data_IF_628033155809
#
_entry.id   IF_628033155809
#
_cell.length_a   1.000
_cell.length_b   1.000
_cell.length_c   1.000
_cell.angle_alpha   90.00
_cell.angle_beta   90.00
_cell.angle_gamma   90.00
#
_symmetry.space_group_name_H-M   'P 1'
#
loop_
_entity.id
_entity.type
_entity.pdbx_description
1 polymer ?
#
# COMPACT_ATOMS: atom_id res chain seq x y z
N UNK A 1 2.36 19.12 11.89
CA UNK A 1 2.46 17.44 11.78
C UNK A 1 2.27 17.36 10.22
N UNK A 2 3.73 16.76 9.43
CA UNK A 2 3.78 16.35 8.44
C UNK A 2 2.44 15.51 7.74
N UNK A 3 2.22 15.63 6.46
CA UNK A 3 0.64 14.96 5.81
C UNK A 3 1.59 13.58 6.36
N UNK A 4 0.33 12.94 6.67
CA UNK A 4 0.84 11.15 6.26
C UNK A 4 0.93 10.69 4.67
N UNK A 5 2.31 10.50 4.26
CA UNK A 5 2.51 9.91 2.85
C UNK A 5 1.71 7.92 2.96
N UNK A 6 0.54 8.34 2.30
CA UNK A 6 -0.38 7.16 2.68
C UNK A 6 -0.04 6.77 0.75
N UNK A 7 0.77 7.28 -0.23
CA UNK A 7 1.01 7.19 -1.45
C UNK A 7 -0.63 7.16 -1.93
N UNK A 8 -1.45 7.77 -1.97
CA UNK A 8 -3.06 8.47 -1.67
C UNK A 8 -3.43 6.95 -1.86
N UNK A 9 -3.12 5.79 -0.99
CA UNK A 9 -3.87 4.49 -0.96
C UNK A 9 -4.78 5.06 0.23
N UNK A 10 -4.85 5.75 1.32
CA UNK A 10 -5.55 5.80 2.42
C UNK A 10 -5.91 7.27 2.51
N UNK A 11 -6.85 7.90 2.93
CA UNK A 11 -7.41 8.58 3.42
C UNK A 11 -7.10 9.08 5.32
N UNK A 12 -7.12 8.13 5.93
CA UNK A 12 -6.73 8.48 7.55
C UNK A 12 -5.30 7.63 7.60
N UNK A 13 -4.88 8.46 8.77
CA UNK A 13 -3.33 7.50 9.48
C UNK A 13 -3.94 8.07 11.21
N UNK A 14 -3.27 7.44 11.38
CA UNK A 14 -2.85 7.88 13.08
C UNK A 14 -1.23 7.78 13.29
N UNK A 15 -1.31 8.34 14.29
CA UNK A 15 0.54 8.46 14.39
C UNK A 15 1.10 7.57 15.61
N UNK A 16 1.95 7.08 15.55
CA UNK A 16 2.56 6.08 16.76
C UNK A 16 4.03 6.77 17.59
N UNK A 17 3.89 6.86 18.16
CA UNK A 17 5.20 7.26 18.72
C UNK A 17 6.24 6.62 18.77
N UNK A 18 5.88 4.99 19.08
CA UNK A 18 7.53 4.52 19.10
C UNK A 18 7.81 4.73 17.34
N UNK A 19 7.43 4.02 16.56
CA UNK A 19 7.77 4.37 15.25
C UNK A 19 8.26 5.51 15.26
N UNK A 20 7.72 6.84 15.55
CA UNK A 20 8.57 7.76 15.31
C UNK A 20 10.07 8.34 15.81
N UNK A 21 9.94 7.57 16.98
CA UNK A 21 11.46 7.65 18.12
C UNK A 21 12.40 6.45 16.92
N UNK A 22 12.08 5.35 16.60
CA UNK A 22 12.37 4.12 16.10
C UNK A 22 13.05 4.87 14.54
N UNK A 23 12.07 6.08 14.10
CA UNK A 23 12.91 6.45 12.97
C UNK A 23 13.47 7.79 12.45
N UNK A 24 14.16 7.75 13.99
CA UNK A 24 14.90 8.99 14.05
C UNK A 24 14.49 10.24 14.44
N UNK A 25 13.66 10.18 14.93
CA UNK A 25 12.06 11.50 14.67
C UNK A 25 11.80 12.06 13.64
N UNK A 26 11.85 11.07 12.47
CA UNK A 26 11.36 11.29 11.58
C UNK A 26 9.80 11.56 11.01
N UNK A 27 9.45 10.55 11.30
CA UNK A 27 8.05 9.95 10.93
C UNK A 27 7.48 9.06 11.80
N UNK A 28 6.39 9.20 12.34
CA UNK A 28 5.31 8.44 13.02
C UNK A 28 4.11 7.85 12.63
N UNK A 29 3.89 8.80 11.09
CA UNK A 29 2.34 8.40 10.49
C UNK A 29 2.04 6.70 10.02
N UNK A 30 1.12 6.19 10.40
CA UNK A 30 0.68 5.04 9.89
C UNK A 30 -0.76 4.94 9.76
N UNK A 31 -0.57 4.23 8.01
CA UNK A 31 -1.95 4.91 7.42
C UNK A 31 -2.68 3.56 7.77
N UNK A 32 -4.29 3.91 7.86
CA UNK A 32 -5.35 2.95 8.45
C UNK A 32 -6.22 2.41 6.56
N UNK A 33 -6.86 1.73 6.92
CA UNK A 33 -7.17 1.32 5.48
C UNK A 33 -7.05 1.69 4.46
N UNK A 34 -5.74 0.49 4.40
CA UNK A 34 -5.80 0.77 2.66
C UNK A 34 -6.10 0.21 1.66
N UNK A 35 -6.74 0.95 0.81
CA UNK A 35 -7.19 1.09 -0.31
C UNK A 35 -6.55 0.14 -1.75
N UNK A 36 -7.08 0.19 -3.04
CA UNK A 36 -6.79 -0.63 -4.02
C UNK A 36 -5.76 -1.82 -4.03
N UNK A 37 -6.74 -2.60 -2.78
CA UNK A 37 -5.54 -3.75 -2.60
C UNK A 37 -3.78 -3.35 -2.40
N UNK A 38 -3.37 -2.23 -1.67
CA UNK A 38 -2.49 -1.99 -0.76
C UNK A 38 -2.32 -2.38 0.71
N UNK A 39 -1.39 -2.31 0.94
CA UNK A 39 -0.93 -2.53 2.44
C UNK A 39 0.83 -2.23 3.07
N UNK A 40 0.74 -2.43 4.38
CA UNK A 40 1.73 -1.62 4.78
C UNK A 40 1.61 -0.31 5.49
N UNK A 41 2.33 0.29 6.28
CA UNK A 41 2.13 1.62 6.77
C UNK A 41 2.53 2.74 6.03
N UNK A 42 2.84 2.62 4.81
CA UNK A 42 2.54 3.80 3.54
C UNK A 42 1.92 3.12 2.77
N UNK A 43 0.91 1.93 2.69
CA UNK A 43 0.09 1.49 1.98
C UNK A 43 1.20 1.39 0.35
N UNK A 44 1.88 0.67 0.62
CA UNK A 44 3.17 0.50 -0.18
C UNK A 44 3.22 -0.45 -0.92
N UNK A 45 2.99 -1.53 -0.45
CA UNK A 45 2.98 -3.19 -0.81
C UNK A 45 1.55 -3.76 -1.27
N UNK A 46 1.49 -4.65 -2.14
CA UNK A 46 0.25 -5.44 -2.52
C UNK A 46 0.06 -6.16 -0.90
N UNK A 47 -1.30 -6.93 -0.90
CA UNK A 47 -1.98 -7.67 0.46
C UNK A 47 -1.34 -8.72 -0.64
N UNK A 48 -1.91 -9.83 0.35
CA UNK A 48 -1.79 -11.19 -0.20
C UNK A 48 -2.95 -11.36 -1.18
N UNK A 49 -2.35 -12.39 -2.66
CA UNK A 49 -2.95 -12.74 -3.36
C UNK A 49 -3.12 -11.53 -4.68
N UNK A 50 -2.42 -10.45 -4.61
CA UNK A 50 -2.13 -9.27 -5.33
C UNK A 50 -0.47 -9.30 -5.56
N UNK A 51 0.04 -8.49 -6.85
CA UNK A 51 1.15 -8.50 -7.22
C UNK A 51 1.67 -7.18 -8.26
N UNK A 52 2.32 -6.19 -7.48
CA UNK A 52 2.62 -5.12 -7.66
C UNK A 52 2.82 -5.47 -9.34
N UNK A 53 2.18 -4.36 -10.27
CA UNK A 53 2.16 -3.77 -11.46
C UNK A 53 3.48 -3.09 -11.71
N UNK A 54 4.60 -3.15 -11.90
CA UNK A 54 5.96 -2.39 -12.29
C UNK A 54 5.72 -1.48 -13.46
N UNK A 55 4.88 -1.48 -14.13
CA UNK A 55 4.39 -0.64 -15.10
C UNK A 55 3.50 0.78 -14.60
N UNK A 56 3.41 0.95 -13.46
CA UNK A 56 2.27 1.80 -12.68
C UNK A 56 3.05 2.06 -11.47
N UNK A 57 2.95 3.82 -11.24
CA UNK A 57 3.66 4.35 -10.19
C UNK A 57 2.41 3.81 -8.56
N UNK A 58 3.63 3.55 -7.62
CA UNK A 58 2.81 3.09 -6.43
C UNK A 58 1.70 4.17 -6.40
N UNK A 59 1.40 4.82 -6.65
CA UNK A 59 0.54 6.02 -6.01
C UNK A 59 -0.96 5.24 -7.20
N UNK A 60 -0.63 4.76 -8.05
CA UNK A 60 -1.72 4.30 -9.02
C UNK A 60 -2.74 3.48 -8.46
N UNK A 61 -4.51 3.92 -8.52
CA UNK A 61 -5.40 3.17 -7.79
C UNK A 61 -5.46 1.24 -8.75
N UNK A 62 -4.32 1.26 -9.70
CA UNK A 62 -4.60 -0.60 -10.14
C UNK A 62 -2.82 -0.93 -10.14
N UNK A 63 -2.41 -0.15 -9.60
CA UNK A 63 -0.62 -0.52 -8.86
C UNK A 63 -0.91 -2.35 -8.56
N UNK A 64 -1.63 -2.41 -7.58
CA UNK A 64 -1.89 -4.14 -7.34
C UNK A 64 -3.06 -4.49 -8.23
N UNK A 65 -2.42 -5.97 -8.96
CA UNK A 65 -3.34 -6.92 -9.56
C UNK A 65 -3.02 -8.22 -9.23
N UNK A 66 -4.20 -8.61 -9.21
CA UNK A 66 -4.94 -9.88 -8.88
C UNK A 66 -4.63 -11.01 -9.20
N UNK A 67 -3.76 -12.09 -8.33
CA UNK A 67 -3.27 -13.29 -9.39
C UNK A 67 -4.17 -14.20 -9.49
N UNK A 68 -5.44 -13.73 -8.92
CA UNK A 68 -6.52 -15.25 -9.34
C UNK A 68 -6.85 -14.75 -10.52
N UNK A 69 -7.31 -13.38 -10.96
CA UNK A 69 -7.70 -12.84 -12.57
C UNK A 69 -6.60 -13.51 -13.23
N UNK A 70 -5.19 -13.55 -13.11
CA UNK A 70 -4.19 -14.22 -14.08
C UNK A 70 -4.16 -15.63 -14.42
N UNK A 71 -4.41 -16.42 -12.94
CA UNK A 71 -4.79 -17.63 -13.36
C UNK A 71 -6.08 -18.58 -14.35
N UNK A 72 -6.38 -16.98 -14.10
CA UNK A 72 -7.94 -17.19 -15.27
C UNK A 72 -7.68 -17.20 -16.93
N UNK A 73 -7.09 -16.71 -16.93
CA UNK A 73 -6.44 -16.74 -18.46
C UNK A 73 -5.44 -18.04 -19.07
N UNK A 74 -4.66 -19.26 -18.08
CA UNK A 74 -4.67 -20.17 -17.81
C UNK A 74 -5.34 -21.74 -18.39
N UNK A 75 -6.41 -21.22 -17.78
CA UNK A 75 -7.72 -22.18 -17.68
C UNK A 75 -8.69 -22.03 -19.29
N UNK A 76 -8.34 -21.07 -19.98
CA UNK A 76 -8.96 -21.24 -21.10
C UNK A 76 -8.06 -21.00 -22.92
N UNK A 77 -6.81 -22.02 -22.68
CA UNK A 77 -6.34 -22.22 -23.41
C UNK A 77 -6.72 -23.98 -23.50
#
# INVERSE_FOLDING_TARGET
MPACNCNGHARRCRFNMELYKMSGRISGGVCLSCRHATTGRHCHYCREGFYRDATKPITHRKVCKDQSKDLGDFVTV
#
